data_IF_977204788652
#
_entry.id   IF_977204788652
#
_cell.length_a   1.000
_cell.length_b   1.000
_cell.length_c   1.000
_cell.angle_alpha   90.00
_cell.angle_beta   90.00
_cell.angle_gamma   90.00
#
_symmetry.space_group_name_H-M   'P 1'
#
loop_
_entity.id
_entity.type
_entity.pdbx_description
1 polymer ?
#
# COMPACT_ATOMS: atom_id res chain seq x y z
N UNK A 1 -11.00 27.19 -10.90
CA UNK A 1 -11.86 26.06 -10.39
C UNK A 1 -11.82 25.31 -12.42
N UNK A 2 -12.08 24.43 -12.38
CA UNK A 2 -12.09 23.71 -13.73
C UNK A 2 -13.25 22.85 -14.04
N UNK A 3 -13.37 21.94 -15.07
CA UNK A 3 -14.70 21.42 -15.38
C UNK A 3 -14.12 19.77 -15.25
N UNK A 4 -14.27 18.97 -14.56
CA UNK A 4 -14.21 17.49 -14.21
C UNK A 4 -15.05 16.12 -14.24
N UNK A 5 -14.46 15.74 -14.97
CA UNK A 5 -14.67 14.12 -15.76
C UNK A 5 -15.57 13.86 -14.28
N UNK A 6 -16.74 12.92 -15.11
CA UNK A 6 -17.94 12.54 -13.70
C UNK A 6 -17.13 11.02 -14.07
N UNK A 7 -17.58 10.31 -12.37
CA UNK A 7 -16.56 8.99 -11.73
C UNK A 7 -18.05 8.75 -11.62
N UNK A 8 -18.86 7.60 -12.92
CA UNK A 8 -19.86 6.53 -12.54
C UNK A 8 -19.49 5.52 -12.01
N UNK A 9 -19.76 5.43 -10.50
CA UNK A 9 -19.39 3.87 -9.35
C UNK A 9 -20.29 3.10 -9.89
N UNK A 10 -21.19 3.11 -10.42
CA UNK A 10 -22.05 2.03 -10.95
C UNK A 10 -21.52 1.21 -12.29
N UNK A 11 -20.93 0.43 -11.86
CA UNK A 11 -20.19 -0.76 -12.75
C UNK A 11 -20.84 -1.03 -13.43
N UNK A 12 -21.35 -1.06 -14.97
CA UNK A 12 -22.60 -2.19 -15.66
C UNK A 12 -21.76 -3.47 -15.97
N UNK A 13 -22.62 -4.24 -15.42
CA UNK A 13 -22.42 -5.59 -15.39
C UNK A 13 -21.71 -6.07 -16.96
N UNK A 14 -20.55 -5.59 -17.06
CA UNK A 14 -19.88 -6.34 -18.38
C UNK A 14 -18.58 -6.93 -18.04
N UNK A 15 -17.88 -7.24 -19.39
CA UNK A 15 -17.05 -7.81 -19.23
C UNK A 15 -15.63 -7.72 -18.86
N UNK A 16 -14.98 -7.77 -17.68
CA UNK A 16 -13.87 -7.30 -17.50
C UNK A 16 -12.76 -8.52 -17.16
N UNK A 17 -11.59 -7.81 -17.15
CA UNK A 17 -10.47 -8.58 -17.56
C UNK A 17 -10.00 -9.09 -15.95
N UNK A 18 -9.95 -10.14 -15.54
CA UNK A 18 -9.13 -10.90 -14.12
C UNK A 18 -8.10 -11.20 -14.41
N UNK A 19 -6.70 -11.31 -13.53
CA UNK A 19 -5.46 -11.48 -13.88
C UNK A 19 -5.57 -13.23 -13.02
N UNK A 20 -5.39 -14.16 -13.92
CA UNK A 20 -4.82 -15.22 -13.36
C UNK A 20 -3.58 -15.38 -13.75
N UNK A 21 -3.17 -16.71 -12.79
CA UNK A 21 -2.11 -17.22 -12.79
C UNK A 21 -1.34 -18.28 -13.23
N UNK A 22 -0.98 -18.80 -14.45
CA UNK A 22 -0.23 -19.73 -14.72
C UNK A 22 1.07 -20.22 -14.19
N UNK A 23 0.33 -21.53 -13.53
CA UNK A 23 1.45 -21.76 -12.56
C UNK A 23 2.41 -22.99 -12.97
N UNK A 24 2.11 -23.52 -14.34
CA UNK A 24 2.91 -24.78 -14.66
C UNK A 24 4.33 -24.04 -14.70
N UNK A 25 5.59 -25.12 -14.35
CA UNK A 25 7.09 -25.04 -13.50
C UNK A 25 7.75 -24.81 -14.79
N UNK A 26 8.33 -23.51 -15.29
CA UNK A 26 9.19 -23.11 -16.25
C UNK A 26 8.48 -22.31 -17.24
N UNK A 27 7.22 -22.15 -17.41
CA UNK A 27 5.85 -21.41 -18.04
C UNK A 27 5.05 -20.80 -16.93
N UNK A 28 5.16 -19.92 -16.27
CA UNK A 28 4.57 -19.37 -15.82
C UNK A 28 4.55 -17.78 -16.24
N UNK A 29 3.43 -17.77 -16.65
CA UNK A 29 2.86 -16.15 -17.11
C UNK A 29 1.69 -15.50 -16.48
N UNK A 30 1.36 -15.02 -16.90
CA UNK A 30 0.35 -13.94 -16.13
C UNK A 30 -1.13 -13.80 -17.39
N UNK A 31 -1.73 -14.57 -17.10
CA UNK A 31 -3.53 -14.63 -18.10
C UNK A 31 -4.48 -14.11 -17.45
N UNK A 32 -4.83 -13.26 -18.66
CA UNK A 32 -5.98 -12.47 -18.34
C UNK A 32 -7.41 -13.30 -19.06
N UNK A 33 -8.66 -13.40 -18.09
CA UNK A 33 -9.49 -14.03 -18.45
C UNK A 33 -10.76 -13.39 -18.33
N UNK A 34 -11.43 -13.20 -19.21
CA UNK A 34 -12.62 -12.56 -19.45
C UNK A 34 -13.90 -13.11 -18.30
N UNK A 35 -14.34 -12.02 -17.90
CA UNK A 35 -15.86 -12.32 -16.11
C UNK A 35 -16.36 -11.63 -16.56
N UNK A 36 -17.56 -11.65 -16.25
CA UNK A 36 -19.11 -11.28 -15.70
C UNK A 36 -18.64 -10.62 -14.35
N UNK A 37 -18.32 -11.20 -13.47
CA UNK A 37 -17.93 -10.78 -11.80
C UNK A 37 -17.59 -9.31 -11.50
N UNK A 38 -17.95 -8.94 -11.14
CA UNK A 38 -17.57 -7.67 -11.14
C UNK A 38 -16.66 -7.21 -9.56
N UNK A 39 -16.73 -8.35 -8.59
CA UNK A 39 -15.98 -8.37 -7.93
C UNK A 39 -14.91 -9.51 -7.10
N UNK A 40 -15.10 -10.55 -8.61
CA UNK A 40 -14.04 -11.88 -8.48
C UNK A 40 -12.48 -11.57 -8.84
N UNK A 41 -11.51 -11.87 -8.11
CA UNK A 41 -10.31 -11.96 -8.37
C UNK A 41 -9.64 -13.08 -7.97
N UNK A 42 -8.15 -13.64 -8.52
CA UNK A 42 -7.60 -14.62 -8.24
C UNK A 42 -6.73 -14.71 -6.94
N UNK A 43 -7.33 -15.88 -6.71
CA UNK A 43 -6.79 -16.20 -4.87
C UNK A 43 -5.51 -17.00 -4.98
N UNK A 44 -4.92 -17.10 -4.27
CA UNK A 44 -3.22 -18.11 -3.93
C UNK A 44 -3.34 -17.85 -2.52
N UNK A 45 -2.92 -18.67 -1.89
CA UNK A 45 -2.21 -18.98 -0.66
C UNK A 45 -0.94 -18.55 -0.32
N UNK A 46 -0.56 -17.81 0.83
CA UNK A 46 0.55 -16.68 1.09
C UNK A 46 1.92 -18.04 1.20
N UNK A 47 3.03 -17.77 0.56
CA UNK A 47 3.83 -18.60 0.79
C UNK A 47 3.88 -19.58 -0.66
N UNK A 48 2.58 -19.67 -1.39
CA UNK A 48 2.89 -20.08 -2.71
C UNK A 48 4.10 -19.41 -3.69
N UNK A 49 5.12 -20.96 -3.89
CA UNK A 49 6.35 -21.07 -5.17
C UNK A 49 5.49 -20.42 -6.66
N UNK A 50 4.27 -20.54 -6.61
CA UNK A 50 4.02 -19.92 -8.58
C UNK A 50 4.11 -18.39 -7.66
N UNK A 51 3.59 -17.90 -6.78
CA UNK A 51 3.56 -16.71 -6.51
C UNK A 51 4.74 -15.96 -6.93
N UNK A 52 5.90 -16.59 -6.17
CA UNK A 52 7.40 -16.19 -6.21
C UNK A 52 8.16 -16.54 -7.44
N UNK A 53 7.65 -17.57 -7.97
CA UNK A 53 7.85 -17.76 -9.54
C UNK A 53 7.75 -16.57 -10.41
N UNK A 54 6.05 -16.20 -10.21
CA UNK A 54 5.90 -14.94 -11.55
C UNK A 54 6.58 -13.92 -10.95
N UNK A 55 6.49 -13.64 -9.84
CA UNK A 55 7.25 -12.14 -9.46
C UNK A 55 8.46 -12.01 -10.09
N UNK A 56 9.16 -12.86 -9.80
CA UNK A 56 10.66 -13.81 -10.40
C UNK A 56 11.06 -13.14 -11.74
N UNK A 57 9.85 -13.76 -12.62
CA UNK A 57 9.70 -14.17 -14.14
C UNK A 57 9.17 -12.74 -14.93
N UNK A 58 8.23 -12.40 -14.32
CA UNK A 58 7.02 -11.74 -14.98
C UNK A 58 6.77 -10.03 -14.45
N UNK A 59 7.69 -10.24 -13.28
CA UNK A 59 7.46 -8.45 -12.83
C UNK A 59 8.69 -8.08 -12.74
N UNK A 60 10.08 -8.51 -13.19
CA UNK A 60 11.45 -7.95 -13.45
C UNK A 60 11.25 -6.92 -14.63
N UNK A 61 12.03 -5.93 -13.92
CA UNK A 61 12.23 -4.76 -14.79
C UNK A 61 13.75 -4.19 -14.97
N UNK A 62 14.34 -4.88 -14.22
CA UNK A 62 16.00 -4.64 -13.55
C UNK A 62 16.27 -3.49 -12.90
N UNK A 63 14.99 -3.47 -11.91
CA UNK A 63 15.49 -2.94 -10.58
C UNK A 63 15.23 -3.58 -9.62
N UNK A 64 16.18 -3.41 -8.39
CA UNK A 64 16.32 -4.28 -7.04
C UNK A 64 14.91 -4.40 -6.63
N UNK A 65 14.47 -3.26 -6.36
CA UNK A 65 13.22 -3.33 -5.91
C UNK A 65 11.98 -3.68 -6.76
N UNK A 66 11.08 -4.97 -6.91
CA UNK A 66 10.70 -5.11 -7.65
C UNK A 66 9.32 -4.38 -7.79
N UNK A 67 8.66 -3.89 -8.84
CA UNK A 67 7.51 -2.67 -8.86
C UNK A 67 6.07 -3.99 -8.41
N UNK A 68 6.22 -4.63 -7.63
CA UNK A 68 5.07 -5.06 -6.60
C UNK A 68 4.32 -4.50 -5.80
N UNK A 69 3.15 -4.44 -5.61
CA UNK A 69 2.70 -3.12 -4.64
C UNK A 69 1.94 -4.69 -3.28
N UNK A 70 1.87 -4.10 -1.81
CA UNK A 70 1.52 -4.97 -1.41
C UNK A 70 0.48 -3.75 -0.18
N UNK A 71 -0.35 -4.88 0.05
CA UNK A 71 -1.17 -4.17 1.00
C UNK A 71 -2.00 -5.48 2.11
N UNK A 72 -1.97 -5.01 3.25
CA UNK A 72 -2.23 -5.74 4.45
C UNK A 72 -3.68 -5.20 4.75
N UNK A 73 -4.51 -6.26 4.89
CA UNK A 73 -5.95 -5.86 4.73
C UNK A 73 -6.62 -6.78 5.91
N UNK A 74 -6.67 -6.89 7.09
CA UNK A 74 -7.20 -7.93 8.21
C UNK A 74 -8.46 -7.00 9.25
N UNK A 75 -9.46 -7.40 8.66
CA UNK A 75 -10.98 -6.93 8.70
C UNK A 75 -11.64 -6.86 7.49
N UNK A 76 -13.18 -7.01 7.79
CA UNK A 76 -14.34 -7.48 6.87
C UNK A 76 -14.85 -5.99 6.34
N UNK A 77 -14.49 -5.26 5.61
CA UNK A 77 -14.50 -3.94 5.10
C UNK A 77 -14.95 -3.74 3.72
N UNK A 78 -16.27 -2.87 3.92
CA UNK A 78 -16.56 -2.07 2.60
C UNK A 78 -15.49 -1.24 2.30
N UNK A 79 -14.65 -1.66 1.35
CA UNK A 79 -14.11 -0.36 0.88
C UNK A 79 -14.15 1.06 0.82
N UNK A 80 -13.60 2.06 1.05
CA UNK A 80 -13.94 3.15 1.36
C UNK A 80 -13.34 3.85 0.69
N UNK A 81 -13.47 5.23 1.10
CA UNK A 81 -12.97 6.31 -0.97
C UNK A 81 -11.22 6.29 -0.73
N UNK A 82 -10.68 6.17 0.53
CA UNK A 82 -9.44 6.61 1.40
C UNK A 82 -8.60 5.75 0.81
N UNK A 83 -8.77 4.35 0.68
CA UNK A 83 -8.56 3.03 0.48
C UNK A 83 -8.77 2.68 -1.70
N UNK A 84 -9.63 3.55 -2.01
CA UNK A 84 -9.54 3.34 -2.95
C UNK A 84 -8.80 4.59 -3.91
N UNK A 85 -8.78 5.79 -2.64
CA UNK A 85 -7.23 6.70 -3.33
C UNK A 85 -6.04 5.96 -3.17
N UNK A 86 -6.05 5.53 -2.67
CA UNK A 86 -4.32 4.85 -2.54
C UNK A 86 -3.99 3.94 -3.08
N UNK A 87 -5.66 3.37 -3.77
CA UNK A 87 -5.17 1.78 -5.28
C UNK A 87 -4.78 2.12 -6.34
N UNK A 88 -5.54 3.73 -6.22
CA UNK A 88 -5.41 4.40 -7.62
C UNK A 88 -4.70 5.05 -7.96
N UNK A 89 -3.85 6.13 -6.72
CA UNK A 89 -2.90 6.84 -7.01
C UNK A 89 -1.48 5.13 -6.95
N UNK A 90 -1.64 4.15 -6.54
CA UNK A 90 -0.63 3.37 -6.70
C UNK A 90 -0.77 2.49 -7.90
N UNK A 91 -1.70 3.12 -9.21
CA UNK A 91 -1.79 2.67 -9.93
C UNK A 91 -1.24 3.20 -11.23
N UNK A 92 -1.97 5.22 -10.42
CA UNK A 92 -1.58 5.89 -11.68
C UNK A 92 -0.22 6.53 -11.66
N UNK A 93 0.21 6.31 -10.14
CA UNK A 93 1.67 7.23 -10.47
C UNK A 93 3.08 6.23 -10.16
N UNK A 94 2.70 4.58 -9.89
CA UNK A 94 3.94 4.03 -10.17
C UNK A 94 3.24 2.81 -11.15
N UNK A 95 2.02 2.11 -11.32
CA UNK A 95 1.99 1.47 -12.90
C UNK A 95 2.23 0.00 -11.90
N UNK A 96 2.07 -0.61 -10.68
CA UNK A 96 2.85 -1.78 -10.72
C UNK A 96 2.55 -3.14 -11.53
N UNK A 97 3.54 -4.43 -11.70
CA UNK A 97 3.30 -5.20 -12.58
C UNK A 97 2.13 -6.05 -11.49
N UNK A 98 2.14 -5.94 -10.23
CA UNK A 98 0.76 -6.57 -9.29
C UNK A 98 0.46 -6.10 -8.37
N UNK A 99 -0.33 -5.96 -7.85
CA UNK A 99 -1.20 -5.34 -6.49
C UNK A 99 -1.67 -6.89 -5.96
N UNK A 100 -0.77 -6.71 -4.19
CA UNK A 100 -0.49 -8.27 -3.59
C UNK A 100 -1.85 -7.49 -2.63
N UNK A 101 -2.96 -7.80 -2.54
CA UNK A 101 -3.59 -7.62 -0.97
C UNK A 101 -4.02 -8.99 -0.35
N UNK A 102 -2.99 -8.98 0.84
CA UNK A 102 -2.72 -10.05 2.32
C UNK A 102 -3.49 -9.89 2.82
N UNK A 103 -4.45 -10.74 3.09
CA UNK A 103 -5.12 -10.85 4.41
C UNK A 103 -6.62 -12.43 4.24
N UNK A 104 -7.03 -12.50 4.94
CA UNK A 104 -8.17 -13.89 4.92
C UNK A 104 -9.00 -13.75 4.26
N UNK A 105 -9.66 -11.97 3.76
CA UNK A 105 -10.59 -11.80 3.17
C UNK A 105 -10.47 -10.56 2.17
N UNK A 106 -10.68 -10.48 0.42
CA UNK A 106 -10.78 -9.12 0.31
C UNK A 106 -11.93 -8.27 0.46
N UNK A 107 -11.42 -6.81 0.08
CA UNK A 107 -12.80 -6.12 0.48
C UNK A 107 -14.30 -6.13 -0.39
N UNK A 108 -15.05 -5.31 -0.23
CA UNK A 108 -16.36 -5.20 -1.15
C UNK A 108 -16.60 -4.05 -1.06
N UNK A 109 -17.91 -3.60 -1.84
CA UNK A 109 -18.45 -2.52 -2.29
C UNK A 109 -18.16 -1.93 -3.47
N UNK A 110 -19.23 -1.01 -3.55
CA UNK A 110 -18.61 -0.31 -5.12
C UNK A 110 -17.46 0.20 -5.38
N UNK A 111 -16.84 1.02 -4.19
CA UNK A 111 -15.52 1.44 -4.70
C UNK A 111 -15.17 0.73 -5.00
N UNK A 112 -14.79 -1.20 -4.45
CA UNK A 112 -13.89 -1.92 -4.61
C UNK A 112 -14.44 -2.51 -6.35
N UNK A 113 -15.40 -2.77 -6.55
CA UNK A 113 -16.03 -3.06 -8.01
C UNK A 113 -15.65 -2.51 -8.92
N UNK A 114 -15.47 -1.38 -8.35
CA UNK A 114 -15.36 0.28 -9.71
C UNK A 114 -13.63 0.31 -9.55
N UNK A 115 -12.82 0.02 -8.59
CA UNK A 115 -11.51 -0.40 -8.81
C UNK A 115 -11.04 -1.78 -9.91
N UNK A 116 -11.70 -2.77 -9.69
CA UNK A 116 -11.79 -3.60 -10.16
C UNK A 116 -12.23 -3.63 -11.85
N UNK A 117 -13.24 -3.11 -12.40
CA UNK A 117 -13.29 -2.62 -13.01
C UNK A 117 -12.11 -1.89 -14.08
N UNK A 118 -11.60 -0.96 -13.52
CA UNK A 118 -10.99 0.20 -14.34
C UNK A 118 -9.26 -0.88 -14.37
N UNK A 119 -8.87 -1.54 -13.35
CA UNK A 119 -7.38 -2.17 -12.88
C UNK A 119 -7.69 -3.89 -12.71
N UNK A 120 -6.93 -4.94 -13.49
CA UNK A 120 -7.24 -6.04 -13.56
C UNK A 120 -6.12 -6.67 -12.79
N UNK A 121 -4.68 -6.22 -12.52
CA UNK A 121 -3.87 -6.46 -11.87
C UNK A 121 -3.55 -6.66 -10.52
N UNK A 122 -4.38 -7.93 -9.48
CA UNK A 122 -4.32 -7.96 -8.28
C UNK A 122 -4.61 -9.70 -8.19
N UNK A 123 -4.13 -9.48 -6.94
CA UNK A 123 -4.06 -10.72 -6.49
C UNK A 123 -4.36 -10.67 -5.07
N UNK A 124 -5.32 -11.65 -4.58
CA UNK A 124 -5.60 -11.74 -3.44
C UNK A 124 -4.73 -13.26 -2.63
N UNK A 125 -3.68 -12.51 -2.07
CA UNK A 125 -3.15 -13.42 -1.39
C UNK A 125 -3.69 -13.79 0.24
N UNK A 126 -4.12 -15.28 0.26
CA UNK A 126 -5.09 -15.91 1.11
C UNK A 126 -3.70 -16.07 2.69
N UNK A 127 -4.49 -15.52 3.47
CA UNK A 127 -3.05 -15.28 4.94
C UNK A 127 -4.21 -15.22 6.24
N UNK A 128 -4.04 -15.80 6.74
CA UNK A 128 -4.29 -15.37 8.59
C UNK A 128 -3.98 -13.99 9.12
N UNK A 129 -4.05 -13.30 10.14
CA UNK A 129 -3.49 -12.26 10.81
C UNK A 129 -2.97 -13.02 12.29
N UNK A 130 -1.32 -12.92 11.71
CA UNK A 130 -0.72 -13.50 13.21
C UNK A 130 -0.82 -13.07 14.40
N UNK A 131 -1.68 -14.23 15.27
CA UNK A 131 -1.81 -14.07 16.69
C UNK A 131 -0.90 -13.74 17.94
N UNK A 132 0.69 -14.93 17.55
CA UNK A 132 1.82 -14.86 18.21
C UNK A 132 3.07 -14.19 17.21
N UNK A 133 4.17 -13.87 18.25
CA UNK A 133 5.67 -13.21 17.63
C UNK A 133 6.45 -13.43 18.87
N UNK A 134 7.57 -14.47 18.57
CA UNK A 134 8.49 -14.30 19.43
C UNK A 134 8.12 -15.40 20.76
N UNK A 135 6.91 -15.87 20.25
CA UNK A 135 6.80 -17.19 21.13
C UNK A 135 5.39 -16.11 22.61
N UNK A 136 5.47 -14.84 22.22
CA UNK A 136 4.12 -13.88 23.09
C UNK A 136 2.89 -13.67 22.30
N UNK A 137 2.16 -13.71 22.78
CA UNK A 137 0.72 -13.50 22.16
C UNK A 137 0.86 -11.28 22.07
N UNK A 138 0.36 -11.22 20.76
CA UNK A 138 -0.05 -10.18 20.72
C UNK A 138 -0.73 -9.13 21.58
N UNK A 139 -0.25 -7.91 21.72
CA UNK A 139 -0.75 -6.95 22.60
C UNK A 139 -1.60 -6.28 22.11
N UNK A 140 -1.18 -5.90 20.55
CA UNK A 140 -2.40 -5.00 20.31
C UNK A 140 -2.77 -5.82 18.35
N UNK A 141 -3.93 -5.50 17.94
CA UNK A 141 -4.16 -6.18 16.80
C UNK A 141 -3.36 -5.88 15.69
N UNK A 142 -3.41 -4.66 15.58
CA UNK A 142 -2.01 -3.80 14.48
C UNK A 142 -0.95 -4.49 14.39
N UNK A 143 0.07 -4.71 15.34
CA UNK A 143 1.07 -5.79 15.32
C UNK A 143 1.04 -6.82 14.27
N UNK A 144 -0.30 -7.43 14.01
CA UNK A 144 -0.38 -8.68 13.41
C UNK A 144 -0.34 -7.92 12.09
N UNK A 145 -0.58 -6.83 11.81
CA UNK A 145 -0.46 -6.54 10.05
C UNK A 145 1.16 -5.53 10.18
N UNK A 146 1.38 -5.06 11.19
CA UNK A 146 3.26 -4.63 11.07
C UNK A 146 4.12 -5.88 10.96
N UNK A 147 3.84 -7.10 11.43
CA UNK A 147 4.62 -8.43 11.09
C UNK A 147 3.50 -8.99 9.31
N UNK A 148 2.80 -9.14 9.24
CA UNK A 148 2.10 -9.26 8.24
C UNK A 148 3.23 -8.59 6.50
N UNK A 149 3.35 -6.93 6.87
CA UNK A 149 3.43 -6.25 6.15
C UNK A 149 5.58 -6.61 5.46
N UNK A 150 6.39 -6.76 6.87
CA UNK A 150 7.88 -7.19 7.12
C UNK A 150 7.80 -8.63 6.12
N UNK A 151 6.57 -9.61 6.15
CA UNK A 151 6.90 -10.81 6.07
C UNK A 151 7.12 -10.24 4.45
N UNK A 152 5.74 -9.84 4.07
CA UNK A 152 5.81 -9.89 2.68
C UNK A 152 6.73 -9.02 1.85
N UNK A 153 7.08 -8.26 2.37
CA UNK A 153 8.41 -7.09 1.14
C UNK A 153 9.51 -8.92 1.83
N UNK A 154 9.82 -9.05 2.82
CA UNK A 154 10.95 -10.19 3.18
C UNK A 154 10.92 -11.18 1.99
N UNK A 155 9.56 -11.57 1.84
CA UNK A 155 9.56 -13.06 0.62
C UNK A 155 9.08 -12.62 -0.62
N UNK A 156 8.85 -11.43 -0.70
CA UNK A 156 8.15 -11.27 -2.21
C UNK A 156 9.37 -9.87 -2.64
N UNK A 157 9.79 -9.55 -1.66
CA UNK A 157 10.19 -7.91 -2.15
C UNK A 157 9.19 -6.68 -2.26
N UNK A 158 8.91 -5.62 -3.15
CA UNK A 158 7.88 -4.52 -3.55
C UNK A 158 8.21 -3.64 -2.64
N UNK A 159 6.98 -2.51 -2.85
CA UNK A 159 6.71 -2.57 -2.44
C UNK A 159 5.28 -2.33 -1.23
N UNK A 160 5.75 -2.01 0.08
CA UNK A 160 3.96 -2.07 1.13
C UNK A 160 3.65 -0.47 0.82
N UNK A 161 2.42 -0.52 1.46
CA UNK A 161 1.76 0.86 1.62
C UNK A 161 0.76 0.43 2.86
N UNK A 162 0.34 0.70 3.38
CA UNK A 162 -0.61 1.21 4.40
C UNK A 162 -2.30 1.76 3.70
N UNK A 163 -3.35 1.49 4.15
CA UNK A 163 -3.99 1.67 3.05
C UNK A 163 -4.68 2.68 3.07
N UNK A 164 -4.30 3.80 3.67
CA UNK A 164 -4.58 4.84 4.25
C UNK A 164 -3.42 5.97 3.74
N UNK A 165 -1.92 5.32 3.06
CA UNK A 165 -1.07 5.50 2.15
C UNK A 165 -1.44 6.21 0.96
N UNK A 166 -1.24 7.82 -0.09
CA UNK A 166 -1.50 7.69 -1.27
C UNK A 166 -0.36 8.53 -2.15
N UNK A 167 0.20 7.74 -3.49
CA UNK A 167 0.92 8.43 -3.98
C UNK A 167 0.62 10.02 -4.90
N UNK A 168 1.84 10.35 -4.69
CA UNK A 168 1.92 11.76 -5.61
C UNK A 168 2.54 11.84 -6.58
N UNK A 169 3.60 10.69 -6.89
CA UNK A 169 4.51 10.76 -7.84
C UNK A 169 5.04 9.37 -8.14
N UNK A 170 6.10 8.95 -9.02
CA UNK A 170 6.25 7.48 -9.52
C UNK A 170 7.50 7.49 -7.95
N UNK A 171 7.80 6.21 -7.58
CA UNK A 171 9.20 5.77 -6.83
C UNK A 171 10.17 5.23 -7.16
N UNK A 172 9.94 4.92 -8.80
CA UNK A 172 10.87 4.46 -9.30
C UNK A 172 12.65 5.03 -9.08
N UNK A 173 12.61 6.60 -8.61
CA UNK A 173 13.91 6.77 -8.22
C UNK A 173 14.78 6.19 -7.43
N UNK A 174 14.05 5.42 -6.36
CA UNK A 174 14.27 5.44 -5.25
C UNK A 174 14.29 3.44 -5.29
N UNK A 175 13.99 2.64 -6.28
CA UNK A 175 13.43 1.09 -6.72
C UNK A 175 15.44 0.55 -6.31
N UNK A 176 16.06 1.18 -6.98
CA UNK A 176 17.67 0.97 -7.07
C UNK A 176 18.48 0.56 -5.81
N UNK A 177 17.62 1.06 -4.76
CA UNK A 177 18.30 0.88 -3.18
C UNK A 177 17.41 -0.31 -2.60
N UNK A 178 18.23 -1.47 -1.80
CA UNK A 178 18.38 -2.73 -1.13
C UNK A 178 17.22 -2.56 -0.29
N UNK A 179 16.99 -1.23 0.63
CA UNK A 179 15.91 -1.23 1.45
C UNK A 179 15.05 0.27 1.23
N UNK A 180 13.94 0.97 1.66
CA UNK A 180 13.70 2.29 1.73
C UNK A 180 12.84 2.76 2.33
N UNK A 181 12.90 3.21 3.82
CA UNK A 181 12.09 3.74 4.57
C UNK A 181 11.68 5.72 4.77
N UNK A 182 10.59 6.11 5.10
CA UNK A 182 10.82 7.12 5.51
C UNK A 182 10.61 7.66 6.91
N UNK A 183 10.98 8.78 7.40
CA UNK A 183 10.89 9.21 9.11
C UNK A 183 9.26 9.48 9.02
N UNK A 184 8.92 8.96 10.11
CA UNK A 184 7.90 9.48 10.62
C UNK A 184 7.75 10.98 11.31
N UNK A 185 8.77 11.01 12.28
CA UNK A 185 9.47 12.10 13.17
C UNK A 185 10.62 12.36 13.15
N UNK A 186 11.17 13.05 13.45
CA UNK A 186 12.57 13.04 13.73
C UNK A 186 13.21 12.23 14.59
N UNK A 187 11.95 11.52 15.45
CA UNK A 187 12.74 10.46 16.48
C UNK A 187 12.55 9.29 15.40
N UNK A 188 12.16 8.57 14.92
CA UNK A 188 11.63 7.52 13.91
C UNK A 188 11.28 7.00 12.78
N UNK A 189 11.46 5.91 11.95
CA UNK A 189 11.23 5.75 10.79
C UNK A 189 9.76 5.26 11.10
N UNK A 190 8.76 5.43 10.09
CA UNK A 190 7.80 5.26 9.65
C UNK A 190 7.66 3.41 8.71
N UNK A 191 6.71 3.14 9.34
CA UNK A 191 6.08 1.75 8.65
C UNK A 191 4.90 1.94 7.54
N UNK A 192 4.56 2.97 7.42
CA UNK A 192 3.66 3.15 6.20
C UNK A 192 3.66 2.69 4.95
N UNK A 193 4.59 3.06 4.06
CA UNK A 193 5.81 2.69 3.33
C UNK A 193 6.98 2.06 3.52
N UNK A 194 6.89 1.25 2.80
CA UNK A 194 8.42 -0.02 3.21
C UNK A 194 8.76 -0.10 1.99
N UNK A 195 10.09 -0.06 1.36
CA UNK A 195 10.10 -0.73 0.10
C UNK A 195 11.64 -1.68 0.28
N UNK A 196 11.72 -2.59 -0.20
CA UNK A 196 12.73 -3.63 -0.19
C UNK A 196 12.87 -4.29 -1.55
N UNK A 197 14.20 -4.58 -1.78
CA UNK A 197 14.32 -5.69 -2.62
C UNK A 197 13.97 -7.38 -1.58
N UNK A 198 13.68 -8.10 -2.49
CA UNK A 198 13.24 -9.41 -1.66
C UNK A 198 14.42 -9.87 -1.12
N UNK A 199 14.57 -10.25 0.25
CA UNK A 199 15.79 -10.99 1.20
C UNK A 199 16.72 -9.78 1.59
N UNK A 200 16.33 -8.52 1.72
CA UNK A 200 16.81 -7.55 1.61
C UNK A 200 17.27 -7.87 3.01
N UNK A 201 18.99 -7.57 3.83
CA UNK A 201 19.45 -7.77 4.72
C UNK A 201 18.83 -6.48 5.79
N UNK A 202 18.90 -5.74 5.51
CA UNK A 202 18.16 -4.88 6.56
C UNK A 202 16.18 -5.04 7.16
N UNK A 203 15.87 -5.98 6.20
CA UNK A 203 14.22 -6.32 6.39
C UNK A 203 14.93 -7.69 6.77
N UNK A 204 15.20 -8.58 7.03
CA UNK A 204 15.74 -9.85 7.90
C UNK A 204 16.31 -9.91 9.08
N UNK A 205 17.38 -8.35 8.91
CA UNK A 205 17.51 -8.24 10.20
C UNK A 205 16.69 -7.08 11.24
N UNK A 206 15.67 -7.16 10.79
CA UNK A 206 14.15 -6.49 11.48
C UNK A 206 13.52 -7.40 11.65
N UNK A 207 12.95 -8.46 10.74
CA UNK A 207 12.36 -9.87 11.02
C UNK A 207 12.94 -10.28 12.15
N UNK A 208 13.99 -10.46 11.92
CA UNK A 208 14.53 -11.15 13.60
C UNK A 208 14.46 -10.41 14.35
N UNK A 209 14.41 -9.26 14.70
CA UNK A 209 13.93 -8.15 15.63
C UNK A 209 12.31 -8.80 16.55
N UNK A 210 11.89 -8.82 15.51
CA UNK A 210 10.26 -9.30 15.57
C UNK A 210 10.56 -10.40 16.32
N UNK A 211 11.22 -11.46 16.04
CA UNK A 211 11.46 -12.73 16.85
C UNK A 211 12.16 -12.96 17.97
N UNK A 212 13.43 -11.65 18.40
CA UNK A 212 13.89 -11.60 19.62
C UNK A 212 13.63 -10.44 20.42
N UNK A 213 13.32 -9.36 19.74
CA UNK A 213 12.66 -8.66 21.06
C UNK A 213 11.44 -8.01 20.31
N UNK A 214 10.29 -8.53 20.63
CA UNK A 214 8.90 -8.20 20.52
C UNK A 214 8.59 -7.62 21.93
N UNK A 215 7.99 -6.65 21.90
CA UNK A 215 7.31 -6.10 22.80
C UNK A 215 5.84 -5.74 22.65
N UNK A 216 4.96 -6.96 23.44
CA UNK A 216 3.88 -7.22 23.04
C UNK A 216 3.07 -5.46 24.02
N UNK A 217 3.58 -5.01 25.07
CA UNK A 217 2.84 -3.65 25.51
C UNK A 217 3.20 -2.47 25.29
N UNK A 218 4.53 -2.16 24.25
CA UNK A 218 4.93 -1.37 23.22
C UNK A 218 4.29 -1.10 21.64
N UNK A 219 3.05 -0.78 21.35
CA UNK A 219 2.78 -0.26 20.51
C UNK A 219 3.94 0.51 19.31
N UNK A 220 4.36 1.16 19.36
CA UNK A 220 5.26 1.88 18.63
C UNK A 220 6.97 0.99 18.25
N UNK A 221 7.23 -0.11 19.52
CA UNK A 221 8.73 -0.16 19.48
C UNK A 221 9.17 -0.88 18.40
N UNK A 222 8.38 -2.27 17.69
CA UNK A 222 9.09 -3.41 16.80
C UNK A 222 8.49 -2.22 15.43
N UNK A 223 7.70 -1.49 15.41
CA UNK A 223 7.31 -0.82 14.00
C UNK A 223 8.24 0.44 13.79
N UNK A 224 8.22 0.89 15.02
CA UNK A 224 9.27 2.56 14.56
C UNK A 224 10.23 2.33 14.95
N UNK A 225 10.61 2.19 16.39
CA UNK A 225 11.72 2.76 17.15
C UNK A 225 12.89 1.50 16.98
N UNK A 226 12.46 0.21 16.65
CA UNK A 226 13.94 -1.17 16.45
C UNK A 226 14.09 -0.58 15.18
N UNK A 227 13.52 -0.82 13.67
CA UNK A 227 13.83 -0.13 12.78
C UNK A 227 14.84 0.82 12.45
N UNK A 228 14.57 2.22 13.64
CA UNK A 228 15.25 3.00 13.67
C UNK A 228 16.35 3.30 14.02
N UNK A 229 16.33 2.05 15.17
CA UNK A 229 17.74 1.77 15.82
C UNK A 229 18.53 1.08 14.89
N UNK A 230 18.07 0.02 14.12
CA UNK A 230 18.68 -0.55 13.22
C UNK A 230 19.40 0.17 11.81
N UNK A 231 18.33 1.05 11.81
CA UNK A 231 19.30 2.13 10.70
C UNK A 231 20.24 2.76 11.22
N UNK A 232 20.66 3.29 12.26
CA UNK A 232 21.51 4.03 13.00
C UNK A 232 22.73 3.03 13.36
N UNK A 233 22.65 1.79 13.21
CA UNK A 233 23.64 0.36 12.94
C UNK A 233 24.05 0.09 12.09
N UNK A 234 23.29 0.12 10.83
CA UNK A 234 23.27 -0.12 9.77
C UNK A 234 23.11 0.44 8.46
N UNK A 235 23.40 1.89 8.79
CA UNK A 235 23.11 2.72 7.65
C UNK A 235 23.03 2.77 6.10
N UNK A 236 24.41 1.93 5.34
CA UNK A 236 24.31 1.05 4.25
C UNK A 236 23.51 -0.34 3.95
N UNK A 237 22.93 -0.32 4.95
CA UNK A 237 21.57 -1.62 4.42
C UNK A 237 20.38 -0.53 3.85
N UNK A 238 20.19 0.78 4.26
CA UNK A 238 18.93 1.13 4.11
C UNK A 238 19.25 2.56 3.54
N UNK A 239 18.30 3.27 2.77
CA UNK A 239 18.23 4.26 2.23
C UNK A 239 16.82 5.06 3.28
N UNK A 240 16.97 6.36 3.79
CA UNK A 240 15.97 6.89 4.40
C UNK A 240 15.86 8.03 3.58
N UNK A 241 14.32 7.97 3.26
CA UNK A 241 13.79 8.78 1.95
C UNK A 241 13.54 10.73 2.95
N UNK A 242 13.85 10.96 3.74
CA UNK A 242 13.82 12.02 5.12
C UNK A 242 12.36 11.85 5.20
N UNK A 243 11.68 12.65 5.00
CA UNK A 243 9.96 12.62 4.94
C UNK A 243 9.18 12.66 3.87
N UNK A 244 9.33 12.72 2.87
CA UNK A 244 8.71 12.40 1.87
C UNK A 244 7.97 12.10 1.41
N UNK A 245 7.58 10.79 2.63
CA UNK A 245 6.66 9.92 2.67
C UNK A 245 5.61 10.03 4.01
N UNK A 246 5.41 11.34 4.79
CA UNK A 246 4.83 10.95 5.76
C UNK A 246 4.10 12.38 6.17
N UNK A 247 5.06 13.77 5.35
CA UNK A 247 4.88 15.31 5.43
C UNK A 247 3.00 15.30 4.47
N UNK A 248 2.25 16.54 5.25
CA UNK A 248 1.99 15.98 7.01
C UNK A 248 2.15 15.05 7.55
N UNK A 249 2.71 14.92 8.91
CA UNK A 249 2.37 13.57 9.81
C UNK A 249 1.35 14.32 10.56
N UNK A 250 0.84 12.87 11.63
CA UNK A 250 0.28 12.87 12.46
C UNK A 250 0.33 14.16 13.86
N UNK A 251 1.02 14.87 14.01
CA UNK A 251 0.75 15.91 14.84
C UNK A 251 0.41 16.88 14.09
N UNK A 252 0.73 17.55 12.55
CA UNK A 252 -0.06 18.64 12.10
C UNK A 252 -1.41 18.14 10.80
N UNK A 253 -2.27 17.65 11.44
CA UNK A 253 -3.34 16.91 10.91
C UNK A 253 -4.36 18.54 10.13
N UNK A 254 -4.32 19.43 10.46
CA UNK A 254 -5.32 20.51 10.32
C UNK A 254 -4.40 20.85 8.54
N UNK A 255 -3.66 20.58 8.36
CA UNK A 255 -2.43 21.01 6.90
C UNK A 255 -3.51 19.32 6.59
N UNK A 256 -3.65 18.28 6.42
CA UNK A 256 -4.22 17.61 5.96
C UNK A 256 -6.16 17.76 5.72
N UNK A 257 -6.77 18.51 6.86
CA UNK A 257 -7.89 18.18 7.02
C UNK A 257 -8.45 19.69 6.71
N UNK A 258 -7.58 21.05 6.95
CA UNK A 258 -8.38 22.09 7.10
C UNK A 258 -7.83 22.81 6.26
N UNK A 259 -6.59 22.91 5.78
CA UNK A 259 -5.48 23.63 4.74
C UNK A 259 -5.36 23.11 3.77
N UNK A 260 -4.20 23.64 2.52
CA UNK A 260 -4.12 23.71 0.90
C UNK A 260 -2.54 23.33 1.84
N UNK A 261 -2.03 22.10 2.39
CA UNK A 261 -0.39 21.73 2.19
C UNK A 261 0.13 22.00 0.97
N UNK A 262 1.35 22.21 0.45
CA UNK A 262 2.39 21.95 -0.79
C UNK A 262 2.81 20.11 -0.34
N UNK A 263 2.27 19.47 -1.25
CA UNK A 263 2.95 18.12 -1.29
C UNK A 263 3.72 17.85 -2.44
N UNK A 264 4.15 18.93 -2.71
CA UNK A 264 5.00 18.84 -4.14
C UNK A 264 6.42 18.38 -4.32
N UNK A 265 6.70 18.29 -3.49
CA UNK A 265 7.74 17.67 -2.69
C UNK A 265 7.87 15.89 -2.49
N UNK A 266 6.72 15.25 -2.21
CA UNK A 266 6.10 14.16 -1.31
C UNK A 266 6.57 13.24 -2.87
N UNK A 267 6.75 11.87 -2.24
CA UNK A 267 6.40 10.93 -2.65
C UNK A 267 4.97 9.79 -2.71
N UNK A 268 5.27 10.03 -1.36
CA UNK A 268 3.78 9.50 -1.37
C UNK A 268 3.43 10.61 0.28
N UNK A 269 1.86 10.54 0.93
CA UNK A 269 1.07 10.94 1.94
C UNK A 269 0.29 10.62 2.60
N UNK A 270 0.55 10.25 4.18
CA UNK A 270 -0.22 9.08 5.07
C UNK A 270 -1.27 10.49 5.17
N UNK A 271 -2.89 9.59 5.07
CA UNK A 271 -4.02 10.28 4.95
C UNK A 271 -4.43 10.26 6.19
N UNK A 272 -4.03 9.75 7.43
CA UNK A 272 -4.51 9.39 8.67
C UNK A 272 -5.88 9.36 9.10
N UNK A 273 -6.27 8.57 8.55
CA UNK A 273 -8.29 8.49 8.51
C UNK A 273 -8.83 8.13 9.26
N UNK A 274 -7.85 7.54 10.25
CA UNK A 274 -8.79 7.33 11.96
C UNK A 274 -8.62 8.45 12.33
N UNK A 275 -8.37 10.17 12.11
CA UNK A 275 -8.74 10.96 12.72
C UNK A 275 -9.39 11.90 11.83
N UNK A 276 -10.06 11.35 10.83
CA UNK A 276 -11.02 12.41 9.90
C UNK A 276 -12.62 11.92 10.65
N UNK A 277 -13.25 12.81 10.79
CA UNK A 277 -14.41 12.10 11.31
C UNK A 277 -15.63 12.35 10.25
N UNK A 278 -14.72 13.39 8.92
CA UNK A 278 -16.24 13.78 7.74
C UNK A 278 -16.28 12.84 7.25
N UNK A 279 -17.71 12.17 6.89
CA UNK A 279 -18.82 11.52 5.57
C UNK A 279 -17.91 11.76 4.40
N UNK A 280 -16.94 11.32 3.49
CA UNK A 280 -16.74 11.71 2.34
C UNK A 280 -17.50 10.77 1.27
N UNK A 281 -18.06 11.65 0.16
CA UNK A 281 -17.92 10.73 -1.33
C UNK A 281 -16.89 11.20 -2.17
N UNK A 282 -17.23 10.50 -3.37
CA UNK A 282 -16.46 10.88 -5.17
C UNK A 282 -16.83 12.43 -4.89
N UNK A 283 -17.90 12.53 -5.09
CA UNK A 283 -18.54 13.62 -5.49
C UNK A 283 -18.50 15.16 -4.53
N UNK A 284 -17.95 14.93 -3.30
CA UNK A 284 -17.84 16.02 -2.28
C UNK A 284 -16.16 16.14 -2.07
N UNK A 285 -15.72 14.88 -2.59
CA UNK A 285 -14.26 15.39 -3.36
C UNK A 285 -13.95 16.57 -4.00
N UNK A 286 -15.13 16.52 -5.38
CA UNK A 286 -14.72 17.95 -6.15
C UNK A 286 -14.61 19.35 -5.93
N UNK A 287 -15.62 19.20 -4.82
CA UNK A 287 -15.41 20.17 -4.23
C UNK A 287 -14.94 20.77 -2.75
N UNK A 288 -13.97 19.68 -2.30
CA UNK A 288 -13.92 19.82 -0.75
C UNK A 288 -12.25 20.88 -0.81
N UNK A 289 -12.21 21.73 -0.64
CA UNK A 289 -10.91 22.55 -0.62
C UNK A 289 -10.28 22.75 0.51
N UNK A 290 -9.49 21.31 0.51
CA UNK A 290 -8.48 21.04 1.66
C UNK A 290 -7.56 20.18 0.87
N UNK A 291 -6.27 19.81 1.66
CA UNK A 291 -5.09 19.15 1.59
C UNK A 291 -5.93 17.75 0.73
N UNK A 292 -6.35 17.03 1.33
CA UNK A 292 -7.22 15.66 1.56
C UNK A 292 -7.94 15.89 0.53
N UNK A 293 -8.95 17.10 -0.12
CA UNK A 293 -9.92 17.06 -1.45
C UNK A 293 -8.88 17.06 -2.59
N UNK A 294 -8.05 18.08 -2.28
CA UNK A 294 -6.97 18.40 -3.74
C UNK A 294 -5.98 16.58 -4.86
N UNK A 295 -5.70 16.29 -3.07
CA UNK A 295 -4.91 14.93 -3.46
C UNK A 295 -6.42 14.18 -4.33
N UNK A 296 -7.04 13.93 -3.59
CA UNK A 296 -8.85 13.31 -4.34
C UNK A 296 -8.84 13.74 -4.83
N UNK A 297 -8.59 14.83 -5.84
CA UNK A 297 -9.12 15.17 -6.88
C UNK A 297 -7.77 14.88 -8.01
N UNK A 298 -6.84 14.82 -7.61
CA UNK A 298 -5.18 14.51 -8.10
C UNK A 298 -5.43 13.35 -8.73
N UNK A 299 -5.46 12.37 -7.72
CA UNK A 299 -5.64 11.13 -8.05
C UNK A 299 -6.82 10.48 -8.82
N UNK A 300 -8.18 10.87 -8.61
CA UNK A 300 -8.99 10.68 -8.57
C UNK A 300 -9.40 10.70 -10.19
N UNK A 301 -9.29 12.41 -10.74
CA UNK A 301 -9.85 13.38 -12.11
C UNK A 301 -8.27 12.75 -12.38
N UNK A 302 -7.83 13.68 -11.82
CA UNK A 302 -5.61 13.83 -12.64
C UNK A 302 -5.93 15.50 -12.51
N UNK A 303 -6.29 16.14 -11.87
CA UNK A 303 -6.19 17.32 -11.45
C UNK A 303 -6.39 17.95 -10.05
N UNK A 304 -5.52 18.78 -9.33
CA UNK A 304 -5.96 19.31 -8.36
C UNK A 304 -7.28 20.47 -7.78
N UNK A 305 -7.27 21.46 -8.65
CA UNK A 305 -8.19 22.41 -9.10
C UNK A 305 -9.35 21.67 -8.24
N UNK A 306 -10.49 22.64 -7.98
CA UNK A 306 -11.48 22.60 -7.17
C UNK A 306 -12.50 22.47 -8.81
N UNK A 307 -13.22 21.63 -8.67
CA UNK A 307 -14.32 21.16 -10.09
C UNK A 307 -15.34 22.32 -9.86
N UNK A 308 -15.57 22.83 -11.15
CA UNK A 308 -17.29 23.22 -11.51
C UNK A 308 -17.85 21.96 -11.96
N UNK A 309 -18.90 22.10 -11.24
CA UNK A 309 -19.80 21.14 -12.14
C UNK A 309 -20.16 21.12 -13.55
#
# INVERSE_FOLDING_TARGET
MIQCPKVHLDVPKENRLRLDLDCTEGQERLVFTKTMNISDIFHISYGNQCLHRIISKCCDDGKSIPNVFHYVLYGYNSLNIYTLMSLISAVRFQKPCLILIHGPNVPFGKYWNYFLHIYSNVIHVVRDMPTTMGGKELGFKEHGADIARVEAIRDYGGIYFDYDEVLVRSLDPLRNKPCVMGMATEANLSCGVIMAQRNSTFILKWYEGYLTDYRPTDWGWNCLFYPTNLAKKFPDLIHISGFNFTTPNWKNLSLLFQKNFNWSQSYAIHLYIRFYTQKTTVDMIRSLNTTIGALGRHIIFGNKELCTD
#
